data_IF_410811842126
#
_entry.id   IF_410811842126
#
_cell.length_a   1.000
_cell.length_b   1.000
_cell.length_c   1.000
_cell.angle_alpha   90.00
_cell.angle_beta   90.00
_cell.angle_gamma   90.00
#
_symmetry.space_group_name_H-M   'P 1'
#
loop_
_entity.id
_entity.type
_entity.pdbx_description
1 polymer ?
#
# COMPACT_ATOMS: atom_id res chain seq x y z
N UNK A 1 29.80 -14.96 44.48
CA UNK A 1 28.23 -14.02 44.75
C UNK A 1 27.82 -13.61 43.15
N UNK A 2 28.60 -13.61 42.40
CA UNK A 2 28.50 -12.56 41.35
C UNK A 2 28.00 -13.39 39.86
N UNK A 3 27.98 -14.81 39.65
CA UNK A 3 26.97 -15.36 38.21
C UNK A 3 25.56 -15.61 38.45
N UNK A 4 25.27 -15.76 39.70
CA UNK A 4 23.96 -15.67 39.95
C UNK A 4 23.02 -14.53 39.68
N UNK A 5 23.60 -13.46 39.79
CA UNK A 5 22.88 -12.18 39.62
C UNK A 5 22.79 -12.05 38.01
N UNK A 6 23.81 -12.13 37.56
CA UNK A 6 24.32 -12.31 36.02
C UNK A 6 22.81 -13.30 35.05
N UNK A 7 22.60 -14.80 35.38
CA UNK A 7 22.09 -15.45 35.40
C UNK A 7 20.32 -14.70 35.76
N UNK A 8 20.41 -14.31 36.14
CA UNK A 8 18.85 -13.70 37.10
C UNK A 8 18.54 -12.48 35.77
N UNK A 9 19.70 -11.51 35.58
CA UNK A 9 19.72 -10.16 34.92
C UNK A 9 18.84 -11.15 33.57
N UNK A 10 19.40 -11.86 32.85
CA UNK A 10 19.65 -12.13 31.86
C UNK A 10 18.02 -12.60 31.83
N UNK A 11 17.40 -13.66 32.64
CA UNK A 11 16.54 -13.95 32.53
C UNK A 11 15.05 -12.77 32.56
N UNK A 12 15.16 -12.16 33.60
CA UNK A 12 14.53 -10.88 33.72
C UNK A 12 14.23 -10.37 32.42
N UNK A 13 15.61 -9.59 31.40
CA UNK A 13 15.11 -8.55 30.23
C UNK A 13 14.87 -9.78 29.68
N UNK A 14 14.85 -11.48 29.29
CA UNK A 14 14.39 -12.16 28.24
C UNK A 14 13.08 -12.28 28.54
N UNK A 15 12.36 -12.16 29.58
CA UNK A 15 11.08 -12.15 30.08
C UNK A 15 10.30 -10.69 29.96
N UNK A 16 11.04 -9.75 29.92
CA UNK A 16 10.44 -8.42 29.43
C UNK A 16 10.17 -8.18 28.35
N UNK A 17 11.41 -9.21 27.68
CA UNK A 17 11.36 -8.62 26.02
C UNK A 17 10.52 -9.67 25.25
N UNK A 18 9.92 -11.26 26.03
CA UNK A 18 8.97 -11.63 25.29
C UNK A 18 7.94 -11.27 25.97
N UNK A 19 7.23 -10.56 26.98
CA UNK A 19 5.98 -9.56 27.14
C UNK A 19 6.06 -8.72 26.25
N UNK A 20 6.91 -7.61 25.59
CA UNK A 20 6.56 -6.37 24.97
C UNK A 20 6.89 -7.13 23.68
N UNK A 21 7.18 -8.54 23.03
CA UNK A 21 7.20 -9.03 21.72
C UNK A 21 6.01 -9.83 21.75
N UNK A 22 5.06 -10.00 22.63
CA UNK A 22 3.37 -10.90 22.83
C UNK A 22 2.61 -9.42 22.36
N UNK A 23 2.97 -8.54 22.97
CA UNK A 23 2.01 -7.23 23.17
C UNK A 23 1.99 -6.46 21.79
N UNK A 24 3.32 -6.51 20.96
CA UNK A 24 3.70 -5.78 19.49
C UNK A 24 2.73 -7.04 18.18
N UNK A 25 2.81 -8.40 18.73
CA UNK A 25 2.15 -8.87 17.78
C UNK A 25 0.90 -8.33 17.49
N UNK A 26 0.30 -8.33 18.29
CA UNK A 26 -1.23 -8.28 18.01
C UNK A 26 -1.88 -7.38 17.20
N UNK A 27 -1.04 -6.06 16.70
CA UNK A 27 -1.55 -5.09 15.83
C UNK A 27 -1.22 -5.25 14.38
N UNK A 28 -0.36 -5.97 14.09
CA UNK A 28 0.39 -6.20 12.72
C UNK A 28 -0.50 -7.14 12.04
N UNK A 29 -0.81 -8.19 12.13
CA UNK A 29 -1.62 -9.59 11.22
C UNK A 29 -2.26 -8.64 9.76
N UNK A 30 -2.67 -7.84 10.28
CA UNK A 30 -3.81 -6.76 9.47
C UNK A 30 -2.99 -6.26 8.15
N UNK A 31 -2.09 -6.54 7.33
CA UNK A 31 -1.90 -5.96 6.38
C UNK A 31 -0.58 -6.60 5.13
N UNK A 32 -1.58 -7.70 4.71
CA UNK A 32 -1.30 -8.33 3.34
C UNK A 32 -0.60 -7.60 2.40
N UNK A 33 -0.15 -9.22 1.78
CA UNK A 33 0.71 -10.02 0.34
C UNK A 33 -0.56 -8.76 -0.93
N UNK A 34 0.34 -8.16 -1.86
CA UNK A 34 0.74 -8.66 -3.02
C UNK A 34 0.86 -7.86 -4.07
N UNK A 35 1.38 -8.57 -5.07
CA UNK A 35 2.43 -7.58 -6.50
C UNK A 35 1.19 -6.82 -7.27
N UNK A 36 1.90 -6.07 -8.38
CA UNK A 36 2.07 -6.12 -9.68
C UNK A 36 2.36 -4.68 -10.10
N UNK A 37 3.02 -5.45 -11.23
CA UNK A 37 4.10 -4.15 -12.14
C UNK A 37 2.90 -4.00 -13.82
N UNK A 38 3.52 -2.98 -14.39
CA UNK A 38 3.33 -2.46 -15.56
C UNK A 38 3.65 -0.94 -16.02
N UNK A 39 5.00 -0.31 -16.61
CA UNK A 39 5.05 0.75 -16.85
C UNK A 39 5.04 1.24 -18.16
N UNK A 40 5.09 2.81 -18.59
CA UNK A 40 5.69 3.26 -19.35
C UNK A 40 5.88 3.55 -20.74
N UNK A 41 4.37 3.40 -21.76
CA UNK A 41 4.06 4.14 -22.94
C UNK A 41 2.59 5.37 -23.14
N UNK A 42 2.93 5.81 -22.41
CA UNK A 42 0.99 6.52 -22.13
C UNK A 42 0.93 8.12 -21.84
N UNK A 43 2.20 8.96 -22.34
CA UNK A 43 2.17 10.05 -22.73
C UNK A 43 1.58 10.77 -23.31
N UNK A 44 0.24 10.63 -24.54
CA UNK A 44 -0.51 10.85 -25.09
C UNK A 44 -1.67 10.54 -25.12
N UNK A 45 -1.92 9.68 -24.45
CA UNK A 45 -3.20 8.71 -25.10
C UNK A 45 -4.40 9.14 -23.81
N UNK A 46 -5.69 9.19 -24.64
CA UNK A 46 -6.61 9.18 -23.46
C UNK A 46 -6.53 8.37 -22.85
N UNK A 47 -7.29 8.62 -21.20
CA UNK A 47 -6.99 7.58 -20.60
C UNK A 47 -8.11 6.51 -20.74
N UNK A 48 -8.14 5.27 -20.63
CA UNK A 48 -8.76 3.82 -21.57
C UNK A 48 -9.95 3.77 -20.41
N UNK A 49 -11.16 3.31 -21.50
CA UNK A 49 -12.35 3.42 -21.43
C UNK A 49 -12.27 2.06 -20.17
N UNK A 50 -13.33 2.36 -18.94
CA UNK A 50 -13.56 1.84 -18.13
C UNK A 50 -13.95 0.39 -18.64
N UNK A 51 -13.23 -0.87 -17.65
CA UNK A 51 -13.55 -2.29 -18.44
C UNK A 51 -15.22 -2.72 -17.78
N UNK A 52 -16.08 -2.71 -18.52
CA UNK A 52 -17.53 -3.06 -18.15
C UNK A 52 -18.27 -4.44 -18.64
N UNK A 53 -16.82 -5.27 -19.05
CA UNK A 53 -17.23 -6.61 -19.41
C UNK A 53 -17.58 -7.29 -18.40
N UNK A 54 -17.90 -7.26 -17.11
CA UNK A 54 -17.64 -7.39 -15.85
C UNK A 54 -19.84 -7.28 -15.39
N UNK A 55 -20.29 -6.50 -15.87
CA UNK A 55 -21.75 -6.04 -15.64
C UNK A 55 -22.31 -7.46 -16.47
N UNK A 56 -22.14 -8.40 -17.58
CA UNK A 56 -22.75 -9.01 -18.04
C UNK A 56 -22.66 -10.28 -17.61
N UNK A 57 -22.20 -10.50 -16.40
CA UNK A 57 -21.67 -11.82 -15.50
C UNK A 57 -22.83 -11.71 -14.33
N UNK A 58 -22.79 -10.42 -13.75
CA UNK A 58 -23.27 -9.81 -12.30
C UNK A 58 -25.26 -9.99 -12.67
N UNK A 59 -25.62 -10.63 -11.54
CA UNK A 59 -27.26 -10.40 -11.96
C UNK A 59 -27.72 -9.09 -11.23
N UNK A 60 -26.92 -8.29 -9.94
CA UNK A 60 -27.69 -7.28 -9.74
C UNK A 60 -27.08 -5.96 -10.23
N UNK A 61 -26.97 -5.76 -11.47
CA UNK A 61 -26.44 -4.18 -11.81
C UNK A 61 -26.46 -3.13 -10.98
N UNK A 62 -27.52 -3.20 -10.14
CA UNK A 62 -27.84 -2.52 -9.74
C UNK A 62 -26.60 -1.53 -8.25
N UNK A 63 -26.25 -1.89 -7.72
CA UNK A 63 -25.03 -1.76 -7.52
C UNK A 63 -23.41 -1.59 -7.32
N UNK A 64 -23.84 -1.51 -8.91
CA UNK A 64 -22.51 -1.00 -9.50
C UNK A 64 -22.58 0.48 -10.19
N UNK A 65 -21.82 1.61 -10.05
CA UNK A 65 -21.81 2.69 -10.13
C UNK A 65 -21.26 2.64 -11.66
N UNK A 66 -20.56 1.84 -12.24
CA UNK A 66 -19.81 1.34 -13.51
C UNK A 66 -20.76 1.09 -14.46
N UNK A 67 -22.01 -0.10 -13.78
CA UNK A 67 -22.65 -0.58 -14.81
C UNK A 67 -24.41 0.37 -14.73
N UNK A 68 -24.02 1.67 -14.94
CA UNK A 68 -25.58 2.60 -14.70
C UNK A 68 -24.54 3.82 -15.59
N UNK A 69 -25.90 4.45 -15.95
CA UNK A 69 -25.34 5.46 -16.60
C UNK A 69 -26.74 6.90 -16.00
N UNK A 70 -26.13 7.60 -14.73
CA UNK A 70 -26.76 8.43 -14.60
C UNK A 70 -27.15 9.98 -15.05
N UNK A 71 -28.07 10.20 -15.91
CA UNK A 71 -27.63 11.73 -15.96
C UNK A 71 -27.62 12.70 -14.50
N UNK A 72 -27.31 13.55 -14.57
CA UNK A 72 -27.09 14.49 -13.61
C UNK A 72 -27.52 15.95 -13.32
N UNK A 73 -28.33 16.40 -13.08
CA UNK A 73 -29.31 17.89 -12.98
C UNK A 73 -27.86 18.88 -13.71
N UNK A 74 -28.35 19.82 -14.13
CA UNK A 74 -26.98 20.78 -14.99
C UNK A 74 -26.32 21.53 -13.71
N UNK A 75 -27.65 21.66 -12.87
CA UNK A 75 -27.44 22.81 -11.75
C UNK A 75 -26.65 22.18 -10.46
N UNK A 76 -25.90 21.56 -10.40
CA UNK A 76 -25.94 20.68 -9.42
C UNK A 76 -24.75 21.04 -8.61
N UNK A 77 -24.51 21.74 -7.36
CA UNK A 77 -24.20 22.34 -6.07
C UNK A 77 -23.21 20.94 -5.58
N UNK A 78 -21.68 21.53 -5.58
CA UNK A 78 -20.47 20.67 -5.39
C UNK A 78 -20.69 19.89 -3.67
N UNK A 79 -20.69 18.60 -4.01
CA UNK A 79 -21.17 17.99 -2.23
C UNK A 79 -22.78 17.62 -1.80
N UNK A 80 -23.33 18.45 -2.44
CA UNK A 80 -25.01 18.18 -2.40
C UNK A 80 -25.34 16.61 -2.66
N UNK A 81 -26.42 15.97 -1.65
CA UNK A 81 -27.16 14.67 -2.39
C UNK A 81 -27.87 15.17 -3.05
N UNK A 82 -28.34 14.42 -4.05
CA UNK A 82 -29.30 14.28 -5.27
C UNK A 82 -29.87 12.79 -5.27
N UNK A 83 -31.38 12.67 -6.13
CA UNK A 83 -31.83 11.64 -6.04
C UNK A 83 -31.99 11.29 -7.55
N UNK A 84 -30.98 10.63 -8.57
CA UNK A 84 -31.38 10.74 -9.66
C UNK A 84 -31.75 9.27 -10.34
N UNK A 85 -32.07 9.26 -11.33
CA UNK A 85 -32.75 7.87 -11.97
C UNK A 85 -31.26 7.42 -12.95
N UNK A 86 -31.08 6.04 -12.67
CA UNK A 86 -29.52 5.39 -13.18
C UNK A 86 -30.46 4.51 -14.47
N UNK A 87 -30.16 4.05 -15.25
CA UNK A 87 -30.48 3.65 -16.73
C UNK A 87 -29.26 2.67 -16.85
N UNK A 88 -28.97 1.24 -16.61
CA UNK A 88 -28.15 0.44 -16.93
C UNK A 88 -27.66 0.29 -18.10
N UNK A 89 -26.30 -0.48 -18.00
CA UNK A 89 -26.34 -0.88 -19.51
C UNK A 89 -26.50 -1.85 -20.12
N UNK A 90 -26.38 -1.59 -21.66
CA UNK A 90 -26.88 -3.15 -22.22
C UNK A 90 -26.70 -4.40 -22.30
N UNK A 91 -25.10 -4.04 -21.35
CA UNK A 91 -25.06 -5.86 -21.25
C UNK A 91 -25.08 -6.07 -19.52
N UNK A 92 -26.11 -5.52 -19.02
CA UNK A 92 -27.19 -5.97 -17.77
C UNK A 92 -28.02 -7.01 -18.41
N UNK A 93 -28.15 -8.22 -17.40
CA UNK A 93 -29.40 -8.92 -17.63
C UNK A 93 -30.53 -8.01 -17.30
N UNK A 94 -30.37 -7.69 -16.14
CA UNK A 94 -31.92 -6.69 -15.43
C UNK A 94 -31.63 -5.39 -15.80
N UNK A 95 -32.69 -4.54 -16.68
CA UNK A 95 -32.81 -3.56 -16.72
C UNK A 95 -33.66 -2.53 -16.74
N UNK A 96 -34.10 -2.67 -15.71
CA UNK A 96 -35.19 -1.54 -15.16
C UNK A 96 -34.07 -0.26 -14.74
N UNK A 97 -34.89 0.91 -14.27
CA UNK A 97 -34.23 2.20 -13.72
C UNK A 97 -34.35 1.72 -12.26
N UNK A 98 -33.08 2.28 -12.26
CA UNK A 98 -33.35 2.66 -10.42
C UNK A 98 -32.87 3.89 -10.16
N UNK A 99 -33.55 4.22 -9.21
CA UNK A 99 -33.44 5.68 -8.13
C UNK A 99 -32.11 5.65 -7.61
N UNK A 100 -31.49 6.31 -7.49
CA UNK A 100 -29.91 6.22 -6.86
C UNK A 100 -29.87 7.49 -6.17
N UNK A 101 -29.09 7.63 -4.70
CA UNK A 101 -28.99 8.85 -3.89
C UNK A 101 -27.62 8.99 -4.63
N UNK A 102 -26.95 9.76 -4.80
CA UNK A 102 -25.75 10.28 -5.02
C UNK A 102 -25.26 11.47 -4.62
N UNK A 103 -24.28 12.13 -4.66
CA UNK A 103 -23.20 13.91 -4.04
C UNK A 103 -23.21 13.86 -5.54
N UNK A 104 -22.94 15.35 -5.60
CA UNK A 104 -22.89 15.73 -6.75
C UNK A 104 -21.33 16.05 -6.87
N UNK A 105 -20.50 15.25 -7.56
CA UNK A 105 -18.85 15.31 -7.51
C UNK A 105 -18.41 14.74 -8.74
N UNK A 106 -17.36 15.40 -9.23
CA UNK A 106 -16.72 14.36 -10.09
C UNK A 106 -15.60 13.25 -10.06
N UNK A 107 -15.74 12.47 -10.81
CA UNK A 107 -14.57 11.19 -10.82
C UNK A 107 -13.20 11.40 -10.08
N UNK A 108 -12.63 12.87 -10.97
CA UNK A 108 -11.21 13.04 -10.42
C UNK A 108 -11.43 13.68 -9.03
N UNK A 109 -12.25 13.90 -8.35
CA UNK A 109 -12.85 14.62 -7.15
C UNK A 109 -12.61 13.87 -5.97
N UNK A 110 -12.93 12.28 -6.73
CA UNK A 110 -12.99 11.50 -5.09
C UNK A 110 -11.84 11.49 -4.23
N UNK A 111 -11.69 10.99 -3.20
CA UNK A 111 -10.51 10.60 -2.49
C UNK A 111 -9.94 8.98 -2.37
N UNK A 112 -7.93 9.46 -2.35
CA UNK A 112 -7.36 8.28 -2.83
C UNK A 112 -7.92 7.22 -1.78
N UNK A 113 -7.71 5.93 -2.31
CA UNK A 113 -7.84 4.45 -1.47
C UNK A 113 -9.15 4.37 -0.96
N UNK A 114 -10.43 5.68 -1.02
CA UNK A 114 -11.35 5.28 -0.05
C UNK A 114 -12.08 4.68 -1.64
N UNK A 115 -12.23 5.58 -2.24
CA UNK A 115 -13.27 6.00 -3.85
C UNK A 115 -12.61 5.36 -4.82
N UNK A 116 -11.39 5.91 -5.01
CA UNK A 116 -10.84 5.13 -6.29
C UNK A 116 -8.82 4.85 -5.74
N UNK A 117 -8.67 4.58 -6.94
CA UNK A 117 -7.05 3.67 -6.62
C UNK A 117 -6.26 3.47 -7.85
N UNK A 118 -5.34 4.49 -7.63
CA UNK A 118 -4.19 4.97 -8.52
C UNK A 118 -2.99 3.63 -9.23
N UNK A 119 -2.65 3.46 -9.83
CA UNK A 119 -2.01 2.62 -10.34
C UNK A 119 -0.50 2.82 -9.68
N UNK A 120 0.19 2.60 -9.50
CA UNK A 120 1.76 2.70 -8.10
C UNK A 120 2.69 2.99 -9.25
N UNK A 121 3.72 3.65 -9.23
CA UNK A 121 4.44 3.92 -9.92
C UNK A 121 6.17 3.77 -9.27
N UNK A 122 6.71 2.82 -9.70
CA UNK A 122 7.93 2.33 -8.98
C UNK A 122 9.18 3.18 -9.18
N UNK A 123 9.61 2.62 -10.94
CA UNK A 123 10.47 3.47 -11.52
C UNK A 123 10.82 4.75 -11.49
N UNK A 124 10.58 5.37 -10.48
CA UNK A 124 11.44 6.65 -10.26
C UNK A 124 12.96 7.18 -10.17
N UNK A 125 13.44 8.29 -9.94
CA UNK A 125 14.89 8.34 -8.92
C UNK A 125 14.76 8.83 -7.85
N UNK A 126 15.88 8.30 -6.89
CA UNK A 126 15.73 9.01 -5.61
C UNK A 126 15.33 10.30 -5.49
N UNK A 127 16.11 10.79 -6.34
CA UNK A 127 15.92 12.81 -6.63
C UNK A 127 14.47 13.72 -7.17
N UNK A 128 13.87 12.31 -7.29
CA UNK A 128 12.95 13.02 -8.23
C UNK A 128 11.80 13.28 -6.90
N UNK A 129 11.24 14.23 -6.39
CA UNK A 129 10.21 15.27 -5.75
C UNK A 129 9.31 15.64 -6.76
N UNK A 130 9.14 14.93 -7.62
CA UNK A 130 8.41 15.37 -9.02
C UNK A 130 7.24 14.30 -8.77
N UNK A 131 6.01 14.60 -8.87
CA UNK A 131 4.46 14.73 -9.25
C UNK A 131 4.67 13.48 -10.66
N UNK A 132 4.33 12.18 -10.25
CA UNK A 132 4.00 11.34 -11.57
C UNK A 132 2.70 11.32 -11.75
N UNK A 133 2.47 11.31 -13.25
CA UNK A 133 1.18 11.23 -13.90
C UNK A 133 1.09 9.62 -13.75
N UNK A 134 -0.29 8.99 -12.76
CA UNK A 134 -0.71 7.81 -13.04
C UNK A 134 -1.99 7.80 -13.81
N UNK A 135 -2.20 6.57 -13.91
CA UNK A 135 -4.00 6.34 -14.07
C UNK A 135 -4.48 5.61 -12.93
N UNK A 136 -5.26 6.23 -12.96
CA UNK A 136 -6.46 5.88 -11.47
C UNK A 136 -7.78 5.63 -12.21
N UNK A 137 -8.47 4.62 -11.15
CA UNK A 137 -9.76 4.35 -11.21
C UNK A 137 -10.82 4.09 -10.35
N UNK A 138 -11.81 4.48 -10.54
CA UNK A 138 -13.36 4.46 -9.76
C UNK A 138 -13.42 3.49 -9.02
N UNK A 139 -13.28 3.14 -7.75
CA UNK A 139 -14.15 1.79 -7.44
C UNK A 139 -15.44 1.95 -8.15
N UNK A 140 -15.78 0.24 -8.25
CA UNK A 140 -17.02 0.09 -9.20
C UNK A 140 -18.16 0.69 -8.35
N UNK A 141 -18.35 0.94 -6.89
CA UNK A 141 -19.12 0.95 -5.95
C UNK A 141 -19.66 2.74 -5.64
N UNK A 142 -18.81 3.38 -6.19
CA UNK A 142 -18.66 4.73 -5.90
C UNK A 142 -19.16 5.24 -7.29
N UNK A 143 -20.11 6.11 -6.94
CA UNK A 143 -21.05 6.77 -7.75
C UNK A 143 -20.38 8.36 -8.14
N UNK A 144 -20.10 8.65 -8.79
CA UNK A 144 -19.24 9.89 -9.40
C UNK A 144 -19.70 10.34 -11.05
N UNK A 145 -19.68 11.98 -11.01
CA UNK A 145 -20.00 12.08 -12.51
C UNK A 145 -18.65 12.14 -13.32
N UNK A 146 -18.79 11.83 -14.39
CA UNK A 146 -17.98 12.02 -15.59
C UNK A 146 -17.26 10.87 -16.00
N UNK A 147 -15.82 10.33 -16.36
CA UNK A 147 -15.01 9.19 -16.81
C UNK A 147 -14.45 8.91 -15.56
N UNK A 148 -14.68 7.82 -15.54
CA UNK A 148 -14.38 7.15 -14.55
C UNK A 148 -12.78 6.33 -14.03
N UNK A 149 -12.32 6.75 -15.30
CA UNK A 149 -10.83 6.49 -15.16
C UNK A 149 -10.20 7.79 -15.94
N UNK A 150 -9.12 8.26 -15.33
CA UNK A 150 -8.48 9.59 -15.00
C UNK A 150 -7.46 9.65 -14.84
N UNK A 151 -6.37 10.56 -15.29
CA UNK A 151 -5.14 10.92 -14.89
C UNK A 151 -4.93 12.17 -13.48
N UNK A 152 -4.10 11.34 -12.47
CA UNK A 152 -3.34 12.33 -11.56
C UNK A 152 -1.99 12.07 -11.25
N UNK A 153 -1.54 13.29 -10.84
CA UNK A 153 -0.48 13.26 -10.34
C UNK A 153 -0.46 12.77 -9.02
N UNK A 154 0.34 11.38 -8.97
CA UNK A 154 0.84 11.03 -7.12
C UNK A 154 2.03 11.22 -7.27
N UNK A 155 2.72 11.21 -5.53
CA UNK A 155 3.97 10.67 -5.18
C UNK A 155 4.26 9.13 -5.58
N UNK A 156 5.96 8.93 -6.15
CA UNK A 156 6.34 7.99 -6.81
C UNK A 156 7.06 7.19 -5.33
N UNK A 157 6.54 6.32 -5.99
CA UNK A 157 7.74 5.14 -4.39
C UNK A 157 8.75 4.64 -4.75
N UNK A 158 9.87 5.35 -4.89
CA UNK A 158 11.46 4.86 -5.62
C UNK A 158 11.58 3.55 -4.64
N UNK A 159 12.21 2.02 -5.68
CA UNK A 159 12.99 1.32 -4.61
C UNK A 159 14.38 0.90 -5.40
N UNK A 160 15.52 0.60 -4.95
CA UNK A 160 16.53 0.30 -5.26
C UNK A 160 16.76 -1.05 -5.12
N UNK A 161 15.72 -2.18 -5.71
CA UNK A 161 16.46 -3.58 -5.76
C UNK A 161 15.95 -4.13 -4.44
N UNK A 162 16.08 -3.75 -2.97
CA UNK A 162 16.06 -3.89 -2.21
C UNK A 162 14.92 -5.22 -1.59
N UNK A 163 14.66 -6.27 -1.36
CA UNK A 163 13.67 -7.00 -0.82
C UNK A 163 13.48 -7.07 0.23
N UNK A 164 12.14 -6.50 1.00
CA UNK A 164 11.90 -6.99 2.86
C UNK A 164 12.03 -8.25 3.07
N UNK A 165 11.83 -9.09 2.61
CA UNK A 165 12.04 -10.77 2.45
C UNK A 165 13.09 -11.20 2.78
N UNK A 166 13.94 -10.64 1.69
CA UNK A 166 15.60 -11.12 1.76
C UNK A 166 16.31 -10.53 2.67
N UNK A 167 16.13 -9.74 3.29
CA UNK A 167 16.73 -8.66 4.28
C UNK A 167 15.91 -9.23 5.72
N UNK A 168 14.99 -9.81 6.12
CA UNK A 168 14.44 -10.83 6.84
C UNK A 168 15.16 -11.69 7.42
N UNK A 169 15.38 -12.66 6.22
CA UNK A 169 16.03 -13.75 6.09
C UNK A 169 17.43 -13.56 6.25
N UNK A 170 18.21 -12.93 5.60
CA UNK A 170 19.54 -12.41 6.54
C UNK A 170 19.53 -11.95 7.83
N UNK A 171 18.76 -11.32 8.13
CA UNK A 171 18.32 -11.25 9.47
C UNK A 171 18.43 -12.47 10.19
N UNK A 172 17.33 -13.31 10.29
CA UNK A 172 17.26 -14.69 10.81
C UNK A 172 19.15 -15.22 11.04
N UNK A 173 19.27 -15.72 9.59
CA UNK A 173 20.39 -16.27 9.42
C UNK A 173 21.58 -15.56 10.22
N UNK A 174 21.97 -14.47 9.98
CA UNK A 174 23.62 -13.46 9.70
C UNK A 174 23.39 -12.17 10.79
N UNK A 175 22.21 -12.11 11.46
CA UNK A 175 21.93 -10.55 12.08
C UNK A 175 23.26 -10.71 13.32
N UNK A 176 23.20 -12.26 13.30
CA UNK A 176 24.95 -11.84 14.28
C UNK A 176 25.89 -11.19 13.97
N UNK A 177 26.51 -11.97 12.86
CA UNK A 177 27.15 -10.50 12.03
C UNK A 177 26.88 -9.49 11.39
N UNK A 178 25.57 -8.83 11.51
CA UNK A 178 24.84 -7.92 11.02
C UNK A 178 25.45 -7.62 9.43
N UNK A 179 24.60 -9.20 8.70
CA UNK A 179 24.81 -8.95 7.56
C UNK A 179 23.45 -8.45 7.06
N UNK A 180 22.68 -8.36 7.80
CA UNK A 180 21.23 -7.55 7.09
C UNK A 180 21.50 -6.02 6.77
N UNK A 181 22.41 -5.22 8.21
CA UNK A 181 22.79 -3.79 8.14
C UNK A 181 23.44 -3.79 6.70
N UNK A 182 24.48 -4.78 6.80
CA UNK A 182 25.59 -4.36 4.79
C UNK A 182 24.47 -4.08 3.83
N UNK A 183 23.30 -5.63 4.36
CA UNK A 183 22.98 -5.86 2.70
C UNK A 183 21.91 -4.56 2.45
N UNK A 184 21.16 -3.76 3.79
CA UNK A 184 20.82 -2.47 3.48
C UNK A 184 21.54 -1.15 3.91
N UNK A 185 22.56 -1.25 3.09
CA UNK A 185 23.80 -0.30 3.29
C UNK A 185 24.25 0.45 4.40
N UNK A 186 24.06 0.02 5.20
CA UNK A 186 24.29 0.37 6.93
C UNK A 186 25.72 -0.25 7.00
N UNK A 187 26.63 0.21 6.59
CA UNK A 187 28.49 -0.50 6.64
C UNK A 187 28.76 0.26 8.08
N UNK A 188 28.41 0.76 8.43
CA UNK A 188 28.98 1.68 9.81
C UNK A 188 28.88 0.85 10.79
N UNK A 189 27.30 1.20 10.89
CA UNK A 189 26.90 -0.20 11.95
C UNK A 189 27.00 -1.50 12.07
N UNK A 190 26.67 -1.88 10.81
CA UNK A 190 27.57 -3.55 10.50
C UNK A 190 29.09 -3.66 10.88
N UNK A 191 29.86 -2.75 10.92
CA UNK A 191 31.21 -2.94 11.57
C UNK A 191 31.20 -2.98 12.69
N UNK A 192 30.27 -2.01 13.59
CA UNK A 192 30.27 -2.27 15.10
C UNK A 192 29.87 -3.15 15.39
N UNK A 193 28.80 -4.23 14.85
CA UNK A 193 28.37 -5.34 15.18
C UNK A 193 29.65 -6.47 15.28
N UNK A 194 30.00 -6.43 13.94
CA UNK A 194 31.56 -7.15 14.09
C UNK A 194 32.14 -7.15 15.23
N UNK A 195 32.58 -6.16 14.95
CA UNK A 195 33.55 -5.92 16.53
C UNK A 195 33.04 -6.35 17.79
N UNK A 196 31.81 -6.15 17.90
CA UNK A 196 31.84 -6.35 19.24
C UNK A 196 31.08 -7.65 19.31
N UNK A 197 30.89 -9.33 18.28
CA UNK A 197 30.77 -9.99 18.11
C UNK A 197 29.04 -10.24 18.18
N UNK A 198 28.49 -9.32 17.61
CA UNK A 198 26.83 -8.91 17.57
C UNK A 198 26.22 -8.53 18.58
N UNK A 199 26.78 -8.30 20.16
CA UNK A 199 26.58 -8.36 21.63
C UNK A 199 25.42 -9.27 22.18
N UNK A 200 26.33 -9.99 21.87
CA UNK A 200 25.31 -11.44 22.41
C UNK A 200 24.12 -11.86 22.33
N UNK A 201 23.74 -11.64 21.07
CA UNK A 201 22.67 -11.79 20.37
C UNK A 201 21.11 -10.67 20.65
N UNK A 202 21.55 -9.60 21.81
CA UNK A 202 20.38 -8.43 22.20
C UNK A 202 20.18 -7.56 20.82
N UNK A 203 20.90 -7.59 20.61
CA UNK A 203 21.40 -6.74 18.70
C UNK A 203 20.81 -6.98 17.85
N UNK A 204 21.27 -8.05 17.20
CA UNK A 204 20.40 -9.48 16.45
C UNK A 204 18.90 -9.20 16.69
N UNK A 205 18.38 -9.43 18.28
CA UNK A 205 16.97 -9.71 18.30
C UNK A 205 15.91 -8.46 18.10
N UNK A 206 16.86 -7.26 18.77
CA UNK A 206 16.30 -5.64 18.08
C UNK A 206 16.07 -5.79 16.93
N UNK A 207 16.71 -5.98 15.79
CA UNK A 207 17.12 -5.83 14.11
C UNK A 207 16.38 -6.66 13.59
N UNK A 208 15.97 -7.65 14.16
CA UNK A 208 14.80 -8.82 13.94
C UNK A 208 13.59 -7.96 13.71
N UNK A 209 13.37 -7.68 15.03
CA UNK A 209 12.06 -6.80 14.97
C UNK A 209 12.12 -5.62 14.64
N UNK A 210 13.07 -5.04 14.21
CA UNK A 210 12.83 -4.02 13.36
C UNK A 210 12.76 -3.89 11.88
N UNK A 211 13.36 -5.25 11.33
CA UNK A 211 12.94 -5.26 10.20
C UNK A 211 11.78 -6.15 9.59
N UNK A 212 11.12 -6.74 10.68
CA UNK A 212 9.68 -7.53 11.03
C UNK A 212 9.09 -6.45 10.81
N UNK A 213 8.94 -5.70 11.41
CA UNK A 213 8.26 -4.28 11.99
C UNK A 213 8.16 -3.36 10.38
N UNK A 214 9.49 -3.28 9.63
CA UNK A 214 9.52 -2.21 8.37
C UNK A 214 10.23 -1.07 9.23
N UNK A 215 10.14 -0.86 10.27
CA UNK A 215 10.73 0.17 10.42
C UNK A 215 12.50 0.60 9.63
N UNK A 216 13.13 -0.35 9.64
CA UNK A 216 14.39 -0.62 9.33
C UNK A 216 14.36 -0.78 8.21
N UNK A 217 14.50 0.49 7.10
CA UNK A 217 14.74 0.48 5.56
C UNK A 217 15.97 0.57 5.14
N UNK A 218 15.82 0.49 4.30
CA UNK A 218 16.91 0.61 3.45
C UNK A 218 17.79 2.25 3.62
N UNK A 219 19.44 2.12 3.43
CA UNK A 219 20.01 3.43 3.96
C UNK A 219 19.59 4.62 3.18
N UNK A 220 19.55 4.33 1.52
CA UNK A 220 18.82 5.30 0.52
C UNK A 220 17.74 5.84 0.87
N UNK A 221 16.98 5.37 1.64
CA UNK A 221 15.42 5.79 1.96
C UNK A 221 14.29 5.37 1.11
N UNK A 222 15.11 4.55 0.31
CA UNK A 222 14.04 3.68 -1.01
C UNK A 222 13.22 2.66 -0.26
N UNK A 223 12.10 2.75 -0.46
CA UNK A 223 10.74 1.51 -0.14
C UNK A 223 11.17 0.10 -0.84
N UNK A 224 11.12 -0.93 0.32
CA UNK A 224 11.18 -2.57 -0.15
C UNK A 224 10.56 -2.68 -1.20
N UNK A 225 11.10 -3.58 -2.13
CA UNK A 225 9.91 -4.26 -3.12
C UNK A 225 9.33 -5.67 -2.31
#
# INVERSE_FOLDING_TARGET
MTRGYLLLFKQIIILLFLLIFQLIISDKINKSTFNSTTKNHFFRIPPPRENVTFCSRVINCHNYASCLTCPFPKNCTYGDKYSVICLPLRNCKIRTPVRKMMNCKYCYQTKLKIEHDCAEVRNCTSTSVRLVRSICRVKQTTFCLGRRVFYQNIRCHWTNGYSWKKTFFISIIGGGFGAERFYLGYWKSGLAKLVTFGGLGIWTTIDLILVALGYLGPADGSLYI
#
